data_IF_692593038810
#
_entry.id   IF_692593038810
#
_cell.length_a   1.000
_cell.length_b   1.000
_cell.length_c   1.000
_cell.angle_alpha   90.00
_cell.angle_beta   90.00
_cell.angle_gamma   90.00
#
_symmetry.space_group_name_H-M   'P 1'
#
loop_
_entity.id
_entity.type
_entity.pdbx_description
1 polymer ?
#
# COMPACT_ATOMS: atom_id res chain seq x y z
N UNK A 1 -18.67 -6.24 3.83
CA UNK A 1 -17.59 -6.54 4.02
C UNK A 1 -16.44 -5.36 3.41
N UNK A 2 -15.61 -5.00 3.98
CA UNK A 2 -14.77 -3.84 3.20
C UNK A 2 -13.60 -4.54 3.35
N UNK A 3 -12.97 -4.57 2.12
CA UNK A 3 -11.76 -5.48 1.09
C UNK A 3 -10.59 -4.87 2.17
N UNK A 4 -8.88 -5.12 1.82
CA UNK A 4 -7.74 -4.88 2.55
C UNK A 4 -7.92 -3.58 1.50
N UNK A 5 -8.19 -3.93 -0.49
CA UNK A 5 -7.75 -2.58 -0.72
C UNK A 5 -8.50 -1.54 -0.71
N UNK A 6 -9.83 -1.40 0.11
CA UNK A 6 -10.44 -0.66 0.48
C UNK A 6 -10.43 0.02 1.34
N UNK A 7 -9.42 -0.78 2.47
CA UNK A 7 -8.97 -0.31 3.49
C UNK A 7 -7.92 0.57 3.57
N UNK A 8 -7.09 0.02 2.82
CA UNK A 8 -6.08 0.80 2.01
C UNK A 8 -6.46 2.40 2.13
N UNK A 9 -7.34 2.65 0.79
CA UNK A 9 -7.62 3.65 0.50
C UNK A 9 -8.66 4.61 2.07
N UNK A 10 -9.00 4.16 3.15
CA UNK A 10 -9.86 4.60 4.26
C UNK A 10 -8.49 5.14 5.08
N UNK A 11 -7.44 4.43 5.24
CA UNK A 11 -5.95 5.00 6.05
C UNK A 11 -5.41 5.82 5.57
N UNK A 12 -5.29 5.59 4.24
CA UNK A 12 -4.38 7.18 3.28
C UNK A 12 -5.45 7.93 3.28
N UNK A 13 -6.56 7.81 2.97
CA UNK A 13 -7.78 9.41 3.08
C UNK A 13 -7.81 9.96 4.61
N UNK A 14 -7.05 8.76 5.64
CA UNK A 14 -7.62 9.43 6.81
C UNK A 14 -6.52 10.27 7.70
N UNK A 15 -5.37 9.78 6.96
CA UNK A 15 -4.04 10.22 7.47
C UNK A 15 -3.84 11.95 6.28
N UNK A 16 -3.74 11.64 5.12
CA UNK A 16 -3.65 12.88 4.40
C UNK A 16 -4.96 14.25 3.84
N UNK A 17 -6.29 13.66 4.70
CA UNK A 17 -7.05 14.59 4.48
C UNK A 17 -7.96 15.54 3.22
N UNK A 18 -7.68 16.44 3.31
CA UNK A 18 -7.41 17.62 2.31
C UNK A 18 -6.49 17.45 1.43
N UNK A 19 -5.77 17.00 1.65
CA UNK A 19 -3.69 17.19 0.89
C UNK A 19 -3.81 15.66 0.33
N UNK A 20 -4.62 14.52 0.15
CA UNK A 20 -4.51 13.37 -0.83
C UNK A 20 -4.44 13.78 -2.68
N UNK A 21 -3.63 12.98 -2.82
CA UNK A 21 -3.48 12.70 -4.76
C UNK A 21 -3.68 11.15 -4.64
N UNK A 22 -4.81 11.22 -5.58
CA UNK A 22 -5.46 9.85 -5.70
C UNK A 22 -4.38 9.21 -6.73
N UNK A 23 -3.68 9.47 -7.56
CA UNK A 23 -2.24 8.78 -7.73
C UNK A 23 -1.31 8.17 -7.36
N UNK A 24 -1.05 9.26 -5.87
CA UNK A 24 0.02 8.40 -5.19
C UNK A 24 -1.22 7.02 -4.61
N UNK A 25 -2.25 7.30 -4.00
CA UNK A 25 -2.95 5.78 -3.83
C UNK A 25 -2.61 4.87 -4.45
N UNK A 26 -2.71 4.71 -5.68
CA UNK A 26 -3.42 4.27 -7.11
C UNK A 26 -1.76 3.43 -6.81
N UNK A 27 -0.58 4.34 -7.09
CA UNK A 27 0.35 3.92 -6.82
C UNK A 27 0.73 2.88 -5.94
N UNK A 28 1.07 3.40 -4.49
CA UNK A 28 0.79 2.33 -2.84
C UNK A 28 0.50 1.75 -2.98
N UNK A 29 -1.07 1.17 -3.90
CA UNK A 29 -2.32 -0.02 -3.82
C UNK A 29 -1.72 -0.93 -5.32
N UNK A 30 -1.11 -0.47 -5.69
CA UNK A 30 -1.07 -0.63 -6.81
C UNK A 30 -2.12 -1.27 -7.80
N UNK A 31 -3.10 -0.28 -7.87
CA UNK A 31 -4.14 0.11 -8.44
C UNK A 31 -4.14 -0.03 -9.68
N UNK A 32 -5.16 -0.73 -10.60
CA UNK A 32 -5.38 -0.44 -12.14
C UNK A 32 -6.76 0.17 -11.86
N UNK A 33 -6.80 1.86 -13.14
CA UNK A 33 -7.36 2.65 -12.91
C UNK A 33 -8.59 2.21 -12.73
N UNK A 34 -9.23 0.78 -13.17
CA UNK A 34 -10.55 0.59 -13.23
C UNK A 34 -10.93 0.06 -11.85
N UNK A 35 -9.93 -1.03 -11.01
CA UNK A 35 -10.33 -1.02 -9.42
C UNK A 35 -10.46 0.00 -9.00
N UNK A 36 -9.31 1.24 -8.83
CA UNK A 36 -9.30 2.34 -8.15
C UNK A 36 -10.65 2.84 -8.05
N UNK A 37 -11.44 2.85 -9.02
CA UNK A 37 -12.48 3.78 -9.33
C UNK A 37 -13.95 3.15 -8.35
N UNK A 38 -13.62 1.44 -9.23
CA UNK A 38 -14.70 0.68 -8.69
C UNK A 38 -14.29 0.82 -6.83
N UNK A 39 -13.25 0.84 -6.27
CA UNK A 39 -13.26 0.55 -5.07
C UNK A 39 -13.88 2.09 -4.04
N UNK A 40 -13.45 3.04 -5.02
CA UNK A 40 -13.90 4.27 -4.84
C UNK A 40 -15.66 4.55 -4.54
N UNK A 41 -16.74 3.99 -5.66
CA UNK A 41 -17.73 3.91 -6.29
C UNK A 41 -18.52 3.02 -5.22
N UNK A 42 -17.68 1.55 -4.87
CA UNK A 42 -18.17 0.61 -3.57
C UNK A 42 -17.74 1.31 -2.56
N UNK A 43 -16.50 2.13 -1.86
CA UNK A 43 -16.85 3.22 -0.62
C UNK A 43 -17.89 3.60 -0.60
N UNK A 44 -18.17 4.63 -1.42
CA UNK A 44 -19.05 5.64 -1.11
C UNK A 44 -20.39 5.20 -1.42
N UNK A 45 -20.90 3.75 -2.14
CA UNK A 45 -22.39 3.09 -1.98
C UNK A 45 -22.12 2.57 -0.30
N UNK A 46 -21.21 2.06 -0.02
CA UNK A 46 -21.04 1.79 1.39
C UNK A 46 -21.62 2.68 2.74
N UNK A 47 -21.37 4.14 1.99
CA UNK A 47 -21.77 5.49 2.91
C UNK A 47 -20.39 5.40 3.53
N UNK A 48 -18.91 4.87 3.53
CA UNK A 48 -17.57 5.25 4.08
C UNK A 48 -17.30 6.61 3.78
N UNK A 49 -17.55 6.97 2.56
CA UNK A 49 -16.79 7.80 1.51
C UNK A 49 -18.03 9.17 1.28
N UNK A 50 -18.09 10.48 1.36
CA UNK A 50 -18.59 11.43 1.20
C UNK A 50 -17.88 12.22 0.29
N UNK A 51 -18.66 12.73 -0.82
CA UNK A 51 -17.91 14.31 -1.66
C UNK A 51 -18.41 15.09 -1.19
N UNK A 52 -17.37 15.89 -0.68
CA UNK A 52 -17.98 17.55 -0.19
C UNK A 52 -16.64 18.16 -1.13
N UNK A 53 -17.63 19.21 -1.33
CA UNK A 53 -16.71 20.25 -2.20
C UNK A 53 -15.99 19.71 -3.43
N UNK A 54 -16.00 18.59 -4.01
CA UNK A 54 -15.17 18.01 -4.73
C UNK A 54 -14.24 16.98 -4.78
N UNK A 55 -14.04 16.97 -3.11
CA UNK A 55 -13.07 15.90 -2.50
C UNK A 55 -13.39 15.39 -1.80
N UNK A 56 -13.00 14.03 -1.63
CA UNK A 56 -13.48 12.38 -1.01
C UNK A 56 -12.63 13.11 0.51
N UNK A 57 -13.84 12.68 1.63
CA UNK A 57 -13.78 12.71 2.58
C UNK A 57 -14.35 11.35 3.74
N UNK A 58 -13.88 11.30 4.55
CA UNK A 58 -14.09 10.33 5.26
C UNK A 58 -15.74 10.43 5.98
N UNK A 59 -16.69 9.41 5.78
CA UNK A 59 -17.88 9.55 7.03
C UNK A 59 -17.23 8.77 8.63
N UNK A 60 -18.48 9.42 9.27
CA UNK A 60 -18.33 8.91 10.94
C UNK A 60 -18.04 7.67 10.76
N UNK A 61 -18.79 7.14 9.61
CA UNK A 61 -18.83 5.14 9.82
C UNK A 61 -17.23 5.19 9.80
N UNK A 62 -16.35 5.48 8.21
CA UNK A 62 -15.32 4.89 8.38
C UNK A 62 -14.30 5.19 8.96
N UNK A 63 -14.46 6.27 10.14
CA UNK A 63 -13.71 7.01 10.80
C UNK A 63 -13.45 5.67 12.42
N UNK A 64 -14.57 5.44 12.55
CA UNK A 64 -15.58 4.29 13.51
C UNK A 64 -14.82 3.03 13.65
N UNK A 65 -14.78 2.52 11.92
CA UNK A 65 -14.26 1.00 11.67
C UNK A 65 -12.93 1.67 11.81
N UNK A 66 -11.65 1.97 11.39
CA UNK A 66 -10.81 2.73 11.05
C UNK A 66 -9.97 2.76 12.52
N UNK A 67 -11.22 3.49 13.73
CA UNK A 67 -11.35 2.99 15.56
C UNK A 67 -11.17 1.74 16.14
N UNK A 68 -11.78 1.34 15.59
CA UNK A 68 -12.31 -0.50 16.33
C UNK A 68 -11.39 -1.46 15.22
N UNK A 69 -10.65 -0.86 14.16
CA UNK A 69 -9.43 -1.68 13.50
C UNK A 69 -7.79 -1.66 14.22
N UNK A 70 -8.32 -0.09 14.94
CA UNK A 70 -6.59 0.45 15.30
C UNK A 70 -6.05 0.99 14.47
N UNK A 71 -6.59 1.75 13.29
CA UNK A 71 -5.91 2.43 12.09
C UNK A 71 -6.16 3.45 12.19
N UNK A 72 -6.49 3.97 13.29
CA UNK A 72 -6.72 5.44 13.30
C UNK A 72 -5.90 6.77 13.42
N UNK A 73 -4.93 5.64 13.89
CA UNK A 73 -3.39 6.73 13.78
C UNK A 73 -2.02 5.82 13.33
N UNK A 74 -2.46 4.96 12.16
CA UNK A 74 -1.77 4.12 11.43
C UNK A 74 -0.86 4.98 10.19
N UNK A 75 0.25 5.24 9.56
CA UNK A 75 0.43 6.01 8.29
C UNK A 75 0.47 4.98 7.91
N UNK A 76 0.09 5.26 6.63
CA UNK A 76 -0.02 4.35 5.01
C UNK A 76 1.55 3.76 4.83
N UNK A 77 1.90 4.61 5.25
CA UNK A 77 3.68 4.28 4.90
C UNK A 77 3.86 3.36 5.75
N UNK A 78 3.57 3.38 6.79
CA UNK A 78 4.08 2.10 8.22
C UNK A 78 3.52 0.58 7.69
N UNK A 79 2.36 0.99 6.78
CA UNK A 79 1.55 -0.09 6.28
C UNK A 79 2.07 -1.06 4.88
N UNK A 80 3.20 0.06 4.69
CA UNK A 80 4.22 -0.27 2.97
C UNK A 80 5.52 -0.15 3.24
N UNK A 81 6.10 -0.21 4.63
CA UNK A 81 6.93 -0.12 5.26
C UNK A 81 7.04 -1.90 5.82
N UNK A 82 7.23 -2.49 4.71
CA UNK A 82 8.14 -3.61 4.93
C UNK A 82 9.34 -3.03 5.12
N UNK A 83 10.03 -3.66 6.69
CA UNK A 83 11.37 -3.06 6.70
C UNK A 83 12.31 -3.26 5.68
N UNK A 84 12.71 -1.99 5.29
CA UNK A 84 14.16 -1.93 4.47
C UNK A 84 15.02 -3.49 5.15
N UNK A 85 14.19 -4.64 5.19
CA UNK A 85 15.15 -5.67 5.30
C UNK A 85 16.24 -5.26 4.22
N UNK A 86 17.33 -4.70 4.41
CA UNK A 86 18.33 -5.09 3.70
C UNK A 86 18.66 -6.13 3.88
N UNK A 87 18.51 -7.31 3.22
CA UNK A 87 18.93 -8.13 2.54
C UNK A 87 20.64 -8.16 3.09
N UNK A 88 20.70 -8.42 3.95
CA UNK A 88 22.23 -8.67 4.63
C UNK A 88 22.14 -10.05 3.71
N UNK A 89 22.85 -10.05 2.40
CA UNK A 89 23.26 -11.23 1.86
C UNK A 89 24.37 -11.32 2.87
N UNK A 90 24.14 -12.20 3.45
CA UNK A 90 25.56 -13.41 4.15
C UNK A 90 26.49 -13.87 2.89
N UNK A 91 26.62 -12.58 1.96
CA UNK A 91 27.72 -13.02 1.07
C UNK A 91 28.88 -13.60 1.81
N UNK A 92 29.14 -14.46 2.30
CA UNK A 92 30.51 -14.89 2.30
C UNK A 92 31.15 -14.41 0.70
N UNK A 93 31.98 -13.84 0.64
CA UNK A 93 32.57 -13.50 -0.62
C UNK A 93 32.99 -14.59 -1.62
N UNK A 94 32.84 -14.82 -2.14
CA UNK A 94 32.73 -15.95 -3.57
C UNK A 94 34.46 -15.75 -3.70
N UNK A 95 34.54 -17.02 -3.28
CA UNK A 95 36.36 -17.23 -3.27
C UNK A 95 35.95 -17.50 -4.86
N UNK A 96 37.87 -17.99 -6.04
CA UNK A 96 37.24 -18.47 -6.90
C UNK A 96 37.39 -20.00 -6.92
N UNK A 97 37.43 -20.38 -5.52
CA UNK A 97 37.10 -22.26 -5.16
C UNK A 97 35.62 -22.68 -5.32
N UNK A 98 35.19 -21.43 -5.01
CA UNK A 98 33.64 -21.82 -5.16
C UNK A 98 32.83 -21.86 -6.88
N UNK A 99 33.78 -21.39 -8.13
CA UNK A 99 33.34 -21.27 -8.84
C UNK A 99 33.29 -22.53 -9.52
N UNK A 100 33.15 -23.66 -10.04
CA UNK A 100 33.33 -24.81 -11.16
C UNK A 100 33.65 -23.65 -12.69
N UNK A 101 34.90 -24.21 -12.77
CA UNK A 101 35.86 -24.03 -14.55
C UNK A 101 35.54 -25.59 -15.37
N UNK A 102 34.74 -25.92 -15.96
CA UNK A 102 34.70 -27.23 -16.40
C UNK A 102 36.08 -27.50 -17.26
N UNK A 103 36.34 -28.56 -16.91
CA UNK A 103 37.91 -28.78 -17.54
C UNK A 103 38.53 -28.49 -19.08
N UNK A 104 37.16 -28.47 -19.57
CA UNK A 104 37.70 -28.06 -21.10
C UNK A 104 37.18 -26.72 -21.48
N UNK A 105 37.35 -26.15 -20.74
CA UNK A 105 37.28 -24.68 -20.65
C UNK A 105 38.10 -23.97 -21.38
N UNK A 106 38.16 -23.64 -22.50
CA UNK A 106 39.30 -22.65 -23.67
C UNK A 106 38.92 -21.18 -23.49
N UNK A 107 39.95 -20.89 -23.14
CA UNK A 107 39.95 -19.31 -23.57
C UNK A 107 40.17 -18.50 -24.82
#
# INVERSE_FOLDING_TARGET
MVEFKELLILVYLNEYRDTYLLSEIKELGNFSTNQMKKSLDDLTSKGMLSNNTGRLALTNKAELLLKDKNLSNVSITDLFQQDTVTLNFIEKPLSFTDTYIPKDFKL
#
